data_IF_940735987959
#
_entry.id   IF_940735987959
#
_cell.length_a   1.000
_cell.length_b   1.000
_cell.length_c   1.000
_cell.angle_alpha   90.00
_cell.angle_beta   90.00
_cell.angle_gamma   90.00
#
_symmetry.space_group_name_H-M   'P 1'
#
loop_
_entity.id
_entity.type
_entity.pdbx_description
1 polymer ?
#
# COMPACT_ATOMS: atom_id res chain seq x y z
N UNK A 1 4.27 -5.60 13.73
CA UNK A 1 2.55 -5.70 13.40
C UNK A 1 2.29 -5.25 14.96
N UNK A 2 1.36 -4.27 15.09
CA UNK A 2 0.55 -3.65 16.18
C UNK A 2 -0.36 -3.61 16.50
N UNK A 3 -1.27 -4.38 17.55
CA UNK A 3 -2.34 -4.69 17.36
C UNK A 3 -3.41 -4.30 19.19
N UNK A 4 -4.11 -3.52 18.93
CA UNK A 4 -5.42 -3.30 19.80
C UNK A 4 -6.56 -3.71 19.76
N UNK A 5 -7.17 -3.92 20.76
CA UNK A 5 -8.68 -4.48 20.59
C UNK A 5 -8.43 -5.97 21.25
N UNK A 6 -9.81 -6.48 20.92
CA UNK A 6 -10.09 -8.62 20.93
C UNK A 6 -9.40 -8.89 19.48
N UNK A 7 -9.47 -10.17 19.69
CA UNK A 7 -8.87 -10.88 18.30
C UNK A 7 -9.57 -11.37 16.90
N UNK A 8 -11.27 -10.69 17.36
CA UNK A 8 -11.98 -10.57 16.51
C UNK A 8 -13.36 -9.62 16.69
N UNK A 9 -12.69 -8.47 16.13
CA UNK A 9 -13.44 -6.92 16.73
C UNK A 9 -14.52 -7.26 15.29
N UNK A 10 -15.64 -6.37 15.79
CA UNK A 10 -16.76 -5.81 15.04
C UNK A 10 -16.00 -5.17 13.75
N UNK A 11 -15.64 -4.17 14.44
CA UNK A 11 -15.37 -3.04 13.25
C UNK A 11 -14.04 -3.19 13.70
N UNK A 12 -13.03 -3.18 12.81
CA UNK A 12 -11.52 -3.35 12.77
C UNK A 12 -11.00 -1.65 11.76
N UNK A 13 -10.46 -0.85 12.67
CA UNK A 13 -9.24 -0.13 12.35
C UNK A 13 -8.31 -0.45 11.74
N UNK A 14 -7.98 -0.17 10.60
CA UNK A 14 -6.45 -0.93 9.47
C UNK A 14 -5.38 0.21 9.03
N UNK A 15 -4.46 0.10 9.24
CA UNK A 15 -3.44 1.09 9.04
C UNK A 15 -1.95 0.25 8.95
N UNK A 16 -0.90 1.15 8.16
CA UNK A 16 0.16 0.75 8.54
C UNK A 16 1.12 1.87 8.83
N UNK A 17 2.20 1.73 9.17
CA UNK A 17 3.42 2.36 9.36
C UNK A 17 4.51 2.58 8.90
N UNK A 18 4.79 1.54 7.62
CA UNK A 18 5.88 1.91 6.67
C UNK A 18 5.57 2.77 5.92
N UNK A 19 6.95 3.01 5.20
CA UNK A 19 6.41 4.48 3.77
C UNK A 19 7.68 4.07 2.95
N UNK A 20 7.15 4.54 1.64
CA UNK A 20 7.70 4.52 0.80
C UNK A 20 9.27 5.28 0.65
N UNK A 21 9.38 5.89 1.96
CA UNK A 21 10.41 6.55 1.78
C UNK A 21 11.65 6.10 2.52
N UNK A 22 13.21 5.86 2.35
CA UNK A 22 14.40 5.34 2.98
C UNK A 22 14.39 5.59 3.87
N UNK A 23 15.29 5.02 4.78
CA UNK A 23 15.49 5.25 5.93
C UNK A 23 17.02 6.37 6.12
N UNK A 24 16.54 7.10 6.82
CA UNK A 24 17.26 8.93 6.87
C UNK A 24 16.71 9.60 6.10
N UNK A 25 15.56 9.58 5.49
CA UNK A 25 14.72 11.01 4.48
C UNK A 25 14.25 11.90 5.93
N UNK A 26 14.06 11.65 6.95
CA UNK A 26 14.04 12.65 8.23
C UNK A 26 15.46 13.94 7.97
N UNK A 27 16.07 13.78 7.48
CA UNK A 27 17.75 14.42 7.57
C UNK A 27 17.06 15.73 6.23
N UNK A 28 16.53 14.87 5.64
CA UNK A 28 16.91 15.60 4.23
C UNK A 28 15.10 16.45 4.53
N UNK A 29 13.71 15.81 4.83
CA UNK A 29 12.64 16.17 5.12
C UNK A 29 12.16 16.12 6.44
N UNK A 30 12.43 16.97 7.06
CA UNK A 30 12.07 17.09 8.44
C UNK A 30 10.75 16.81 9.12
N UNK A 31 10.02 16.16 10.01
CA UNK A 31 8.77 16.52 10.52
C UNK A 31 8.76 18.04 10.71
N UNK A 32 8.03 18.70 10.49
CA UNK A 32 7.69 19.97 10.56
C UNK A 32 5.73 20.14 10.81
N UNK A 33 5.82 21.37 11.38
CA UNK A 33 4.09 21.75 12.29
C UNK A 33 4.49 23.51 11.45
N UNK A 34 3.72 23.50 10.54
CA UNK A 34 3.27 25.14 10.10
C UNK A 34 1.95 25.63 10.18
N UNK A 35 1.57 26.22 11.19
CA UNK A 35 0.50 26.35 11.56
C UNK A 35 -0.82 25.05 12.02
N UNK A 36 -1.57 25.10 10.65
CA UNK A 36 -2.34 24.16 10.58
C UNK A 36 -2.12 22.60 9.49
N UNK A 37 -0.85 22.58 8.99
CA UNK A 37 -0.07 21.52 8.18
C UNK A 37 1.03 20.83 8.69
N UNK A 38 1.19 19.48 9.11
CA UNK A 38 2.08 18.71 9.11
C UNK A 38 2.86 18.36 8.18
N UNK A 39 3.90 17.96 8.19
CA UNK A 39 5.08 17.75 6.72
C UNK A 39 5.70 16.78 7.58
N UNK A 40 5.86 16.03 6.67
CA UNK A 40 7.65 14.77 6.72
C UNK A 40 6.55 13.42 6.35
N UNK A 41 8.08 12.59 5.65
CA UNK A 41 7.94 11.23 5.16
C UNK A 41 6.70 10.38 6.15
N UNK A 42 5.68 9.92 5.53
CA UNK A 42 4.65 9.09 5.94
C UNK A 42 3.27 10.06 6.78
N UNK A 43 4.31 11.27 7.11
CA UNK A 43 2.71 11.99 7.51
C UNK A 43 1.17 12.27 7.08
N UNK A 44 1.32 12.22 5.83
CA UNK A 44 0.53 12.46 5.06
C UNK A 44 -0.24 10.43 4.60
N UNK A 45 0.63 9.60 4.27
CA UNK A 45 0.45 8.27 4.35
C UNK A 45 1.13 7.35 5.17
N UNK A 46 0.69 6.95 5.88
CA UNK A 46 -1.20 7.00 6.69
C UNK A 46 -0.50 7.74 7.48
N UNK A 47 0.68 8.18 8.36
CA UNK A 47 0.41 8.17 10.12
C UNK A 47 -0.78 9.34 10.72
N UNK A 48 -1.30 10.47 10.22
CA UNK A 48 -1.65 11.16 10.27
C UNK A 48 -3.00 10.48 10.73
N UNK A 49 -3.61 9.67 9.69
CA UNK A 49 -4.94 8.36 9.76
C UNK A 49 -4.87 7.79 11.18
N UNK A 50 -3.44 7.32 11.13
CA UNK A 50 -3.36 6.24 12.29
C UNK A 50 -3.51 7.12 14.05
N UNK A 51 -2.91 8.21 13.44
CA UNK A 51 -3.23 8.89 15.00
C UNK A 51 -4.37 9.80 15.36
N UNK A 52 -5.28 10.22 14.14
CA UNK A 52 -6.75 10.19 14.22
C UNK A 52 -7.62 9.03 14.63
N UNK A 53 -7.10 8.08 14.04
CA UNK A 53 -8.04 6.57 14.66
C UNK A 53 -7.75 6.47 15.77
N UNK A 54 -6.95 6.61 16.31
CA UNK A 54 -6.40 6.09 17.99
C UNK A 54 -6.89 7.99 18.87
N UNK A 55 -6.96 8.80 18.35
CA UNK A 55 -7.47 9.79 18.86
C UNK A 55 -8.78 9.66 19.24
N UNK A 56 -9.62 9.13 18.19
CA UNK A 56 -10.94 8.86 18.53
C UNK A 56 -11.32 7.85 18.97
N UNK A 57 -10.25 6.80 19.18
CA UNK A 57 -11.13 5.73 20.29
C UNK A 57 -10.94 5.84 21.25
N UNK A 58 -9.83 7.08 21.86
CA UNK A 58 -9.54 7.07 23.10
C UNK A 58 -10.74 8.00 23.91
N UNK A 59 -11.17 9.29 22.80
CA UNK A 59 -12.01 10.08 22.88
C UNK A 59 -13.57 10.09 23.00
N UNK A 60 -13.74 8.71 22.50
CA UNK A 60 -15.08 8.21 22.60
C UNK A 60 -15.19 7.38 23.97
N UNK A 61 -14.22 7.14 24.56
CA UNK A 61 -14.06 6.24 25.64
C UNK A 61 -14.25 4.92 25.87
N UNK A 62 -13.43 4.47 24.26
CA UNK A 62 -14.01 3.05 23.90
C UNK A 62 -12.77 2.36 24.74
N UNK A 63 -13.00 1.47 25.02
CA UNK A 63 -12.04 0.15 25.95
C UNK A 63 -11.62 -1.23 24.86
N UNK A 64 -10.77 -1.98 25.43
CA UNK A 64 -10.77 -3.19 24.37
C UNK A 64 -11.51 -4.40 24.41
N UNK A 65 -12.23 -4.15 25.32
CA UNK A 65 -13.42 -4.94 25.06
C UNK A 65 -15.14 -4.16 24.59
N UNK A 66 -14.99 -2.86 23.89
CA UNK A 66 -15.53 -2.54 23.40
C UNK A 66 -16.08 -3.10 21.80
N UNK A 67 -15.59 -4.10 21.43
CA UNK A 67 -15.42 -4.66 19.73
C UNK A 67 -15.03 -3.97 18.54
N UNK A 68 -14.04 -3.12 18.88
CA UNK A 68 -13.09 -2.20 18.08
C UNK A 68 -11.94 -2.93 18.44
N UNK A 69 -11.76 -2.92 16.77
CA UNK A 69 -9.92 -3.51 17.21
C UNK A 69 -8.78 -2.13 16.12
N UNK A 70 -8.02 -2.16 16.64
CA UNK A 70 -6.89 -1.22 15.47
C UNK A 70 -5.85 -2.29 15.03
N UNK A 71 -5.12 -2.46 14.07
CA UNK A 71 -4.64 -3.45 13.22
C UNK A 71 -3.25 -2.21 12.62
N UNK A 72 -2.35 -2.50 13.16
CA UNK A 72 -1.07 -1.57 12.01
C UNK A 72 -0.24 -2.51 11.88
N UNK A 73 0.30 -2.57 10.27
CA UNK A 73 1.25 -3.45 9.86
C UNK A 73 2.12 -2.61 9.26
N UNK A 74 3.26 -3.23 8.83
CA UNK A 74 4.98 -2.91 8.20
C UNK A 74 5.35 -3.22 6.79
N UNK A 75 4.41 -3.27 6.49
CA UNK A 75 4.78 -4.14 4.87
C UNK A 75 3.95 -3.77 3.73
N UNK A 76 2.71 -2.69 4.02
CA UNK A 76 1.80 -2.05 3.13
C UNK A 76 2.38 -2.07 1.91
N UNK A 77 3.49 -1.01 1.56
CA UNK A 77 4.44 -0.09 0.86
C UNK A 77 5.37 -1.40 0.09
N UNK A 78 4.95 -2.42 0.49
CA UNK A 78 5.86 -3.79 -0.34
C UNK A 78 4.89 -4.74 -1.03
N UNK A 79 3.14 -4.79 -0.62
CA UNK A 79 1.99 -5.42 -0.87
C UNK A 79 1.71 -6.24 -0.33
N UNK A 80 1.92 -5.96 0.94
CA UNK A 80 1.09 -6.70 2.36
C UNK A 80 1.51 -8.17 2.41
N UNK A 81 2.50 -8.75 1.86
CA UNK A 81 3.19 -9.91 1.79
C UNK A 81 3.24 -11.15 2.76
N UNK A 82 3.55 -10.66 4.16
CA UNK A 82 4.07 -11.18 5.73
C UNK A 82 2.72 -11.05 6.29
N UNK A 83 2.02 -9.39 5.77
CA UNK A 83 0.46 -9.06 6.94
C UNK A 83 -0.53 -9.69 6.12
N UNK A 84 -0.73 -10.14 5.27
CA UNK A 84 -1.78 -10.74 4.84
C UNK A 84 -2.97 -11.45 5.08
N UNK A 85 -1.90 -12.30 5.60
CA UNK A 85 -2.98 -13.77 6.39
C UNK A 85 -3.24 -13.08 8.17
N UNK A 86 -2.57 -12.16 8.63
CA UNK A 86 -3.39 -11.98 9.31
C UNK A 86 -3.66 -10.81 9.48
N UNK A 87 -4.54 -9.98 8.34
CA UNK A 87 -5.13 -8.86 7.81
C UNK A 87 -6.69 -9.80 7.76
N UNK A 88 -6.67 -10.88 7.07
CA UNK A 88 -7.41 -11.97 6.30
C UNK A 88 -8.23 -12.39 7.70
N UNK A 89 -7.51 -12.99 8.76
CA UNK A 89 -8.07 -13.21 9.87
C UNK A 89 -8.77 -12.35 10.89
N UNK A 90 -8.21 -11.13 10.95
CA UNK A 90 -8.91 -9.74 11.52
C UNK A 90 -10.32 -9.38 10.84
N UNK A 91 -10.13 -9.25 9.75
CA UNK A 91 -11.51 -8.86 8.97
C UNK A 91 -12.61 -10.44 8.68
N UNK A 92 -11.80 -11.66 9.28
CA UNK A 92 -13.36 -12.64 9.19
C UNK A 92 -14.49 -12.31 9.44
N UNK A 93 -14.82 -11.70 10.98
CA UNK A 93 -15.74 -11.59 11.47
C UNK A 93 -16.05 -9.73 11.56
N UNK A 94 -15.33 -9.07 11.26
CA UNK A 94 -15.35 -7.76 11.29
C UNK A 94 -16.83 -7.49 10.49
N UNK A 95 -17.94 -6.37 11.14
CA UNK A 95 -18.86 -5.92 10.15
C UNK A 95 -18.55 -4.65 9.38
N UNK A 96 -17.44 -4.30 9.74
CA UNK A 96 -16.44 -3.16 9.20
C UNK A 96 -14.84 -2.92 9.34
N UNK A 97 -14.91 -2.54 8.36
CA UNK A 97 -13.03 -2.63 8.04
C UNK A 97 -12.93 -0.91 8.08
N UNK A 98 -12.39 0.03 8.78
CA UNK A 98 -11.88 1.02 8.31
C UNK A 98 -10.32 1.34 7.83
N UNK A 99 -10.08 1.67 6.54
CA UNK A 99 -8.62 1.72 6.39
C UNK A 99 -8.40 3.10 6.50
N UNK A 100 -7.76 3.50 7.47
CA UNK A 100 -7.41 5.19 7.49
C UNK A 100 -6.20 5.51 6.68
N UNK A 101 -6.48 5.34 5.70
CA UNK A 101 -5.81 5.98 4.52
C UNK A 101 -6.30 7.58 4.20
N UNK A 102 -5.57 8.20 3.76
CA UNK A 102 -6.24 9.80 3.02
C UNK A 102 -6.92 9.48 2.60
N UNK A 103 -8.05 10.45 2.77
CA UNK A 103 -9.32 10.61 2.08
C UNK A 103 -9.36 11.35 0.56
N UNK A 104 -10.02 11.15 -0.54
CA UNK A 104 -10.31 11.73 -1.33
C UNK A 104 -10.85 12.93 -1.24
N UNK A 105 -10.17 14.74 -1.18
CA UNK A 105 -11.31 15.80 -1.41
C UNK A 105 -11.96 15.45 -0.07
N UNK A 106 -11.66 15.08 0.88
CA UNK A 106 -12.58 14.64 1.89
C UNK A 106 -13.44 13.53 1.95
N UNK A 107 -13.76 13.34 0.72
CA UNK A 107 -14.51 12.13 0.69
C UNK A 107 -14.31 10.80 0.78
N UNK A 108 -15.32 9.51 1.55
CA UNK A 108 -14.70 8.59 1.76
C UNK A 108 -14.85 7.43 0.51
N UNK A 109 -13.68 6.86 0.39
CA UNK A 109 -13.19 5.43 -0.46
C UNK A 109 -13.85 4.71 -0.22
N UNK A 110 -15.43 4.01 -1.28
CA UNK A 110 -15.88 3.08 -1.06
C UNK A 110 -15.21 1.73 -1.74
N UNK A 111 -14.76 2.17 -2.79
CA UNK A 111 -14.32 1.87 -4.20
C UNK A 111 -13.23 1.94 -4.28
N UNK A 112 -12.34 0.42 -4.76
CA UNK A 112 -11.22 0.62 -5.82
C UNK A 112 -11.18 0.13 -7.08
N UNK A 113 -10.08 0.13 -7.87
CA UNK A 113 -9.74 -0.22 -8.91
C UNK A 113 -8.92 -1.60 -8.35
N UNK A 114 -8.87 -2.74 -8.98
CA UNK A 114 -7.39 -3.52 -9.00
C UNK A 114 -6.36 -3.43 -9.42
N UNK A 115 -5.44 -3.80 -9.07
CA UNK A 115 -4.13 -3.65 -10.08
C UNK A 115 -3.88 -5.25 -10.09
N UNK A 116 -3.16 -5.68 -11.61
CA UNK A 116 -2.59 -6.43 -11.12
C UNK A 116 -1.19 -6.49 -12.02
N UNK A 117 0.34 -7.22 -11.37
CA UNK A 117 1.50 -6.72 -11.89
C UNK A 117 1.95 -8.11 -12.63
N UNK A 118 2.67 -8.32 -13.70
CA UNK A 118 2.90 -8.45 -15.12
C UNK A 118 4.54 -9.31 -15.20
N UNK A 119 5.13 -9.96 -15.30
CA UNK A 119 6.39 -10.32 -15.84
C UNK A 119 6.30 -10.71 -16.50
N UNK A 120 7.14 -10.54 -17.87
CA UNK A 120 7.13 -10.47 -19.10
C UNK A 120 8.58 -10.61 -19.34
N UNK A 121 8.82 -12.18 -19.89
CA UNK A 121 10.68 -12.38 -20.74
C UNK A 121 10.06 -12.09 -21.96
N UNK A 122 11.34 -11.44 -23.08
CA UNK A 122 11.09 -12.01 -24.27
C UNK A 122 12.88 -12.73 -24.54
N UNK A 123 12.39 -13.82 -25.59
CA UNK A 123 13.76 -14.14 -26.24
C UNK A 123 14.08 -14.00 -27.41
N UNK A 124 15.25 -13.74 -27.61
CA UNK A 124 15.49 -13.66 -28.87
C UNK A 124 16.36 -14.94 -29.26
N UNK A 125 16.86 -14.66 -30.41
CA UNK A 125 17.99 -15.87 -30.80
C UNK A 125 18.89 -14.97 -32.11
N UNK A 126 20.17 -15.08 -31.61
CA UNK A 126 21.26 -14.30 -31.73
C UNK A 126 21.47 -14.58 -33.20
N UNK A 127 21.97 -13.76 -34.32
CA UNK A 127 22.58 -14.49 -35.54
C UNK A 127 23.51 -12.88 -35.89
N UNK A 128 24.23 -14.01 -36.84
CA UNK A 128 25.07 -12.53 -37.49
C UNK A 128 24.69 -11.58 -38.55
N UNK A 129 24.88 -10.16 -38.08
CA UNK A 129 23.84 -9.42 -38.93
C UNK A 129 23.79 -9.13 -40.55
N UNK A 130 25.18 -9.31 -40.85
CA UNK A 130 25.53 -9.60 -42.48
C UNK A 130 25.59 -10.35 -43.06
N UNK A 131 25.74 -11.78 -42.39
CA UNK A 131 25.62 -12.85 -42.89
C UNK A 131 24.30 -13.71 -42.53
N UNK A 132 23.75 -13.73 -42.21
CA UNK A 132 22.32 -14.54 -41.56
C UNK A 132 21.45 -13.65 -41.02
N UNK A 133 21.02 -12.52 -41.01
CA UNK A 133 20.31 -11.29 -40.58
C UNK A 133 18.51 -11.87 -40.27
N UNK A 134 18.25 -12.50 -41.69
CA UNK A 134 16.80 -13.36 -41.20
C UNK A 134 16.40 -14.78 -39.95
N UNK A 135 18.00 -15.31 -39.46
CA UNK A 135 17.68 -16.01 -38.65
C UNK A 135 17.58 -15.89 -36.93
N UNK A 136 17.65 -14.56 -37.07
CA UNK A 136 17.77 -13.50 -35.79
C UNK A 136 16.67 -13.38 -35.35
N UNK A 137 16.00 -13.35 -34.17
CA UNK A 137 15.03 -12.63 -33.35
C UNK A 137 15.19 -11.65 -32.49
N UNK A 138 14.87 -10.60 -33.09
CA UNK A 138 15.02 -9.46 -31.86
C UNK A 138 14.69 -9.54 -30.88
N UNK A 139 14.95 -9.74 -29.46
CA UNK A 139 13.73 -9.62 -27.92
C UNK A 139 13.03 -8.15 -28.17
N UNK A 140 14.20 -6.96 -28.49
CA UNK A 140 13.41 -5.64 -27.98
C UNK A 140 12.63 -5.30 -28.79
N UNK A 141 12.65 -5.96 -30.01
CA UNK A 141 11.65 -5.61 -31.32
C UNK A 141 10.34 -5.92 -30.93
N UNK A 142 10.43 -7.46 -30.36
CA UNK A 142 9.38 -8.22 -29.89
C UNK A 142 8.23 -7.73 -28.26
N UNK A 143 9.77 -7.32 -27.94
CA UNK A 143 9.38 -6.03 -26.82
C UNK A 143 8.32 -5.14 -26.66
N UNK A 144 8.75 -4.18 -27.74
CA UNK A 144 8.26 -2.91 -28.40
C UNK A 144 6.92 -2.58 -29.02
N UNK A 145 7.04 -4.22 -29.73
CA UNK A 145 5.81 -4.57 -30.38
C UNK A 145 4.52 -4.93 -29.66
N UNK A 146 5.07 -5.61 -28.21
CA UNK A 146 3.92 -6.15 -27.29
C UNK A 146 3.93 -4.58 -27.17
N UNK A 147 4.68 -4.03 -25.84
CA UNK A 147 4.24 -2.55 -25.85
C UNK A 147 3.14 -1.92 -26.59
N UNK A 148 3.44 -1.60 -27.43
CA UNK A 148 2.61 -0.50 -28.59
C UNK A 148 1.23 -1.16 -28.91
N UNK A 149 1.40 -2.80 -29.11
CA UNK A 149 -0.24 -3.86 -28.88
C UNK A 149 -0.93 -3.55 -27.34
N UNK A 150 -0.08 -3.65 -26.38
CA UNK A 150 -0.89 -3.12 -24.78
C UNK A 150 -1.41 -1.89 -24.40
N UNK A 151 -1.05 -0.78 -25.73
CA UNK A 151 -1.04 0.86 -25.59
C UNK A 151 -2.81 1.06 -25.62
N UNK A 152 -3.68 0.95 -24.74
CA UNK A 152 -5.03 1.56 -24.72
C UNK A 152 -5.06 2.80 -23.67
#
# INVERSE_FOLDING_TARGET
MWRWGPDAPSVLLLGHLDTVWPVGTLVNIPFGINGDRLTGPGVFDMKAGVVQGWAAIKESGLTETSGIGMLLTTDEETGSQASRRLIAQAITNAKAVIVLEPSLGGALKTRRKGTSNYLLRFHGVASHAGLDPDRGVNSLVAAAEFILATKQ
#
